data_IF_128329757732
#
_entry.id   IF_128329757732
#
_cell.length_a   1.000
_cell.length_b   1.000
_cell.length_c   1.000
_cell.angle_alpha   90.00
_cell.angle_beta   90.00
_cell.angle_gamma   90.00
#
_symmetry.space_group_name_H-M   'P 1'
#
loop_
_entity.id
_entity.type
_entity.pdbx_description
1 polymer ?
#
# COMPACT_ATOMS: atom_id res chain seq x y z
N UNK A 1 -3.98 -10.81 -7.36
CA UNK A 1 -2.88 -10.16 -6.77
C UNK A 1 -2.49 -9.15 -7.40
N UNK A 2 -2.20 -8.18 -6.85
CA UNK A 2 -1.41 -6.99 -7.00
C UNK A 2 -0.15 -6.59 -6.13
N UNK A 3 0.65 -6.34 -6.54
CA UNK A 3 2.15 -5.09 -6.31
C UNK A 3 1.53 -3.73 -5.76
N UNK A 4 1.66 -3.50 -4.31
CA UNK A 4 1.24 -2.17 -3.82
C UNK A 4 1.75 -0.80 -4.53
N UNK A 5 1.58 0.46 -4.56
CA UNK A 5 1.94 1.20 -5.09
C UNK A 5 3.05 1.86 -4.28
N UNK A 6 3.72 1.28 -3.25
CA UNK A 6 4.80 2.03 -1.96
C UNK A 6 6.15 0.78 -3.20
N UNK A 7 5.85 -0.68 -2.62
CA UNK A 7 6.70 -1.51 -3.48
C UNK A 7 7.27 -1.10 -4.70
N UNK A 8 6.28 -0.89 -6.00
CA UNK A 8 6.13 -0.41 -7.31
C UNK A 8 7.27 0.46 -7.19
N UNK A 9 7.23 1.76 -6.45
CA UNK A 9 7.91 2.91 -6.68
C UNK A 9 9.32 2.56 -6.10
N UNK A 10 9.52 1.59 -4.79
CA UNK A 10 11.13 1.37 -4.13
C UNK A 10 11.71 0.38 -5.11
N UNK A 11 11.40 -0.70 -5.86
CA UNK A 11 11.76 -1.29 -6.94
C UNK A 11 12.05 -0.74 -7.94
N UNK A 12 11.56 0.38 -8.11
CA UNK A 12 11.80 1.51 -9.63
C UNK A 12 12.59 2.15 -9.20
N UNK A 13 13.00 2.81 -10.45
CA UNK A 13 14.17 4.26 -10.57
C UNK A 13 13.06 5.17 -10.42
N UNK A 14 12.83 6.15 -9.27
CA UNK A 14 11.61 6.83 -9.72
C UNK A 14 12.23 8.47 -9.95
N UNK A 15 11.40 9.04 -10.81
CA UNK A 15 11.85 10.58 -11.09
C UNK A 15 12.50 11.43 -10.45
N UNK A 16 13.21 12.22 -10.58
CA UNK A 16 13.77 13.24 -9.88
C UNK A 16 13.12 14.34 -9.31
N UNK A 17 12.60 14.82 -10.57
CA UNK A 17 11.84 16.32 -10.51
C UNK A 17 10.21 16.17 -10.11
N UNK A 18 9.79 14.91 -9.48
CA UNK A 18 8.46 14.66 -8.14
C UNK A 18 8.44 13.94 -7.49
N UNK A 19 7.88 14.44 -6.57
CA UNK A 19 7.99 13.78 -5.10
C UNK A 19 7.83 12.41 -4.81
N UNK A 20 8.92 11.71 -3.83
CA UNK A 20 8.18 9.78 -3.85
C UNK A 20 6.72 10.38 -3.36
N UNK A 21 6.17 10.95 -2.88
CA UNK A 21 4.78 10.79 -2.07
C UNK A 21 3.99 10.72 -2.99
N UNK A 22 4.20 12.02 -4.70
CA UNK A 22 2.95 12.45 -5.40
C UNK A 22 2.97 11.10 -6.49
N UNK A 23 4.12 10.68 -6.97
CA UNK A 23 4.62 9.79 -7.58
C UNK A 23 3.67 8.53 -7.21
N UNK A 24 4.32 8.27 -5.76
CA UNK A 24 3.25 7.06 -5.08
C UNK A 24 1.82 6.91 -5.03
N UNK A 25 1.50 8.28 -4.83
CA UNK A 25 -0.23 9.07 -4.58
C UNK A 25 -0.83 8.57 -6.20
N UNK A 26 0.31 8.41 -7.39
CA UNK A 26 -0.31 8.60 -9.21
C UNK A 26 -0.64 7.24 -9.33
N UNK A 27 1.28 5.92 -8.72
CA UNK A 27 0.45 4.83 -8.57
C UNK A 27 -0.47 4.16 -8.05
N UNK A 28 -0.73 4.36 -7.12
CA UNK A 28 -2.03 4.14 -6.20
C UNK A 28 -3.50 4.44 -6.88
N UNK A 29 -3.42 5.83 -7.54
CA UNK A 29 -5.07 5.90 -8.34
C UNK A 29 -4.77 4.78 -9.73
N UNK A 30 -3.48 4.28 -10.43
CA UNK A 30 -3.81 3.79 -10.90
C UNK A 30 -4.31 2.05 -11.21
N UNK A 31 -3.84 1.69 -9.63
CA UNK A 31 -4.20 0.39 -8.95
C UNK A 31 -5.26 0.46 -8.69
N UNK A 32 -5.75 1.57 -8.06
CA UNK A 32 -7.33 1.68 -7.47
C UNK A 32 -8.55 1.73 -8.91
N UNK A 33 -7.96 2.05 -9.90
CA UNK A 33 -8.17 1.25 -11.58
C UNK A 33 -8.90 -0.02 -11.64
N UNK A 34 -7.32 -0.70 -11.72
CA UNK A 34 -7.50 -1.80 -11.51
C UNK A 34 -8.28 -3.07 -10.20
N UNK A 35 -8.48 -2.48 -9.29
CA UNK A 35 -8.49 -2.93 -8.01
C UNK A 35 -10.40 -3.01 -8.43
N UNK A 36 -11.05 -2.36 -9.02
CA UNK A 36 -12.08 -1.61 -9.23
C UNK A 36 -12.66 -2.41 -10.23
N UNK A 37 -12.23 -2.57 -11.36
CA UNK A 37 -11.97 -3.58 -12.38
C UNK A 37 -11.81 -5.45 -12.36
N UNK A 38 -11.35 -5.38 -11.61
CA UNK A 38 -11.35 -6.65 -11.09
C UNK A 38 -12.75 -7.17 -9.87
N UNK A 39 -12.82 -6.29 -9.49
CA UNK A 39 -13.97 -5.88 -8.73
C UNK A 39 -15.79 -6.17 -9.37
N UNK A 40 -15.61 -5.79 -10.28
CA UNK A 40 -16.57 -5.83 -10.90
C UNK A 40 -16.37 -6.73 -12.08
N UNK A 41 -15.49 -7.35 -12.53
CA UNK A 41 -15.19 -9.14 -12.63
C UNK A 41 -15.92 -9.96 -11.93
N UNK A 42 -15.94 -9.73 -10.29
CA UNK A 42 -16.75 -10.45 -9.94
C UNK A 42 -15.29 -11.36 -8.71
N UNK A 43 -14.52 -10.74 -8.92
CA UNK A 43 -13.23 -11.11 -8.01
C UNK A 43 -13.74 -10.26 -6.21
N UNK A 44 -14.33 -10.98 -5.79
CA UNK A 44 -14.40 -10.90 -4.19
C UNK A 44 -13.09 -10.65 -3.13
N UNK A 45 -11.86 -11.33 -3.60
CA UNK A 45 -11.21 -11.20 -2.65
C UNK A 45 -9.87 -10.51 -3.54
N UNK A 46 -9.63 -9.75 -3.40
CA UNK A 46 -8.27 -9.04 -4.01
C UNK A 46 -7.26 -8.80 -3.22
N UNK A 47 -5.64 -9.42 -3.53
CA UNK A 47 -4.77 -8.88 -2.46
C UNK A 47 -3.79 -8.22 -2.81
N UNK A 48 -3.49 -7.54 -2.30
CA UNK A 48 -2.36 -6.30 -2.58
C UNK A 48 -1.23 -6.32 -1.11
N UNK A 49 0.01 -6.52 -2.23
CA UNK A 49 1.12 -6.44 -1.49
C UNK A 49 2.40 -5.21 -1.53
N UNK A 50 2.78 -5.15 -0.03
CA UNK A 50 3.68 -4.09 0.04
C UNK A 50 4.80 -4.90 1.02
N UNK A 51 5.71 -5.77 0.66
CA UNK A 51 6.74 -5.99 0.89
C UNK A 51 7.71 -5.21 1.13
N UNK A 52 7.85 -4.16 0.82
CA UNK A 52 9.39 -2.75 0.10
C UNK A 52 9.06 -1.92 1.30
N UNK A 53 7.56 -1.35 1.96
CA UNK A 53 7.38 -0.20 2.63
C UNK A 53 8.60 -0.57 3.83
N UNK A 54 8.95 -1.37 4.35
CA UNK A 54 10.05 -1.30 4.94
C UNK A 54 11.20 -0.36 4.66
N UNK A 55 11.91 -0.87 3.24
CA UNK A 55 12.73 -0.34 2.49
C UNK A 55 12.92 0.75 2.21
N UNK A 56 11.97 1.47 1.91
CA UNK A 56 11.88 2.91 1.66
C UNK A 56 12.06 3.61 3.07
N UNK A 57 11.98 3.19 4.07
CA UNK A 57 12.30 4.17 5.11
C UNK A 57 13.45 5.28 5.54
N UNK A 58 13.14 6.41 5.34
CA UNK A 58 14.41 6.97 5.52
C UNK A 58 15.64 6.46 7.01
N UNK A 59 16.83 6.81 7.20
CA UNK A 59 17.83 6.42 8.19
C UNK A 59 17.54 7.05 9.41
N UNK A 60 16.86 8.45 9.31
CA UNK A 60 16.60 9.23 10.58
C UNK A 60 15.56 8.75 10.83
N UNK A 61 15.29 8.03 12.34
CA UNK A 61 13.78 7.74 12.64
C UNK A 61 12.66 8.94 13.13
N UNK A 62 13.28 10.37 12.74
CA UNK A 62 12.25 11.55 13.38
C UNK A 62 11.89 12.00 11.87
N UNK A 63 12.07 11.45 10.69
CA UNK A 63 11.27 11.37 9.06
C UNK A 63 10.45 10.13 8.98
N UNK A 64 10.23 9.19 10.10
CA UNK A 64 9.83 7.64 9.51
C UNK A 64 7.71 8.07 9.81
N UNK A 65 7.66 9.05 10.65
CA UNK A 65 6.11 9.49 10.61
C UNK A 65 5.65 9.99 9.11
N UNK A 66 6.42 10.81 9.02
CA UNK A 66 6.21 11.36 7.56
C UNK A 66 6.06 10.38 6.25
N UNK A 67 7.14 9.63 6.46
CA UNK A 67 7.37 8.32 5.27
C UNK A 67 6.09 7.76 5.65
N UNK A 68 5.55 7.19 6.49
CA UNK A 68 4.51 6.15 6.84
C UNK A 68 3.18 6.73 6.71
N UNK A 69 3.15 8.34 6.86
CA UNK A 69 1.66 8.65 6.74
C UNK A 69 1.49 8.82 4.91
N UNK A 70 2.57 8.92 4.27
CA UNK A 70 2.18 9.36 2.79
C UNK A 70 2.13 7.88 2.08
N UNK A 71 2.86 6.83 2.80
CA UNK A 71 2.82 5.46 2.21
C UNK A 71 1.56 4.56 2.30
N UNK A 72 1.08 4.86 3.54
CA UNK A 72 -0.55 4.38 4.12
C UNK A 72 -1.20 4.70 3.36
N UNK A 73 -1.36 6.06 3.56
CA UNK A 73 -2.63 6.98 2.21
C UNK A 73 -2.32 6.40 1.09
N UNK A 74 -1.28 6.51 0.69
CA UNK A 74 -1.29 5.79 -0.68
C UNK A 74 -1.40 4.64 -1.60
N UNK A 75 -1.11 3.35 -0.03
CA UNK A 75 -1.84 2.32 0.18
C UNK A 75 -3.65 2.27 0.06
N UNK A 76 -3.88 3.11 1.09
CA UNK A 76 -5.45 3.55 0.91
C UNK A 76 -6.45 3.53 -0.08
N UNK A 77 -5.80 4.85 -1.01
CA UNK A 77 -6.02 5.32 -1.82
C UNK A 77 -6.68 4.22 -3.05
N UNK A 78 -5.30 3.08 -3.26
CA UNK A 78 -5.20 2.42 -3.89
C UNK A 78 -6.72 1.10 -3.55
N UNK A 79 -6.89 1.22 -2.79
CA UNK A 79 -8.24 -0.04 -2.26
C UNK A 79 -9.43 0.85 -1.33
N UNK A 80 -9.49 2.48 -2.29
CA UNK A 80 -10.58 3.11 -1.48
C UNK A 80 -11.49 3.13 -2.46
N UNK A 81 -11.93 1.62 -3.34
CA UNK A 81 -12.69 1.65 -4.25
C UNK A 81 -14.24 1.06 -2.76
N UNK A 82 -15.73 1.62 -3.43
CA UNK A 82 -16.64 0.98 -2.62
C UNK A 82 -16.81 -0.26 -3.24
N UNK A 83 -15.80 -1.45 -3.34
CA UNK A 83 -15.76 -2.59 -3.52
C UNK A 83 -17.04 -3.48 -2.84
N UNK A 84 -17.92 -4.21 -3.53
CA UNK A 84 -18.40 -5.62 -2.71
C UNK A 84 -17.17 -6.87 -2.62
N UNK A 85 -15.73 -6.25 -2.47
CA UNK A 85 -14.82 -7.16 -2.55
C UNK A 85 -13.70 -7.30 -1.25
N UNK A 86 -13.66 -8.05 -0.42
CA UNK A 86 -12.43 -7.75 0.43
C UNK A 86 -11.24 -7.48 0.15
N UNK A 87 -11.23 -6.40 0.05
CA UNK A 87 -9.05 -6.19 0.12
C UNK A 87 -8.29 -6.38 1.22
N UNK A 88 -7.66 -7.41 1.04
CA UNK A 88 -7.25 -8.48 1.92
C UNK A 88 -5.48 -8.12 1.84
N UNK A 89 -4.76 -7.65 2.89
CA UNK A 89 -3.35 -7.36 2.36
C UNK A 89 -2.49 -8.28 3.35
N UNK A 90 -1.43 -8.42 3.51
CA UNK A 90 -0.30 -8.37 3.95
C UNK A 90 0.52 -9.48 3.56
N UNK A 91 2.00 -9.35 3.08
CA UNK A 91 3.23 -10.55 3.37
C UNK A 91 4.13 -9.80 3.77
N UNK A 92 4.08 -9.87 4.83
CA UNK A 92 5.39 -9.21 6.00
C UNK A 92 6.45 -9.85 6.33
N UNK A 93 6.56 -10.74 5.24
CA UNK A 93 8.11 -11.39 5.04
C UNK A 93 9.36 -10.84 5.92
N UNK A 94 9.35 -9.49 6.76
CA UNK A 94 10.50 -8.52 7.27
C UNK A 94 9.88 -7.80 8.39
N UNK A 95 8.78 -7.67 8.97
CA UNK A 95 8.43 -6.81 9.97
C UNK A 95 7.92 -7.44 11.18
N UNK A 96 7.81 -8.70 11.47
CA UNK A 96 7.19 -9.48 12.77
C UNK A 96 5.71 -8.99 13.08
N UNK A 97 4.77 -8.72 12.00
CA UNK A 97 3.28 -7.97 12.22
C UNK A 97 3.49 -6.10 12.93
N UNK A 98 4.53 -6.08 13.07
CA UNK A 98 4.68 -4.49 13.68
C UNK A 98 4.21 -3.55 12.51
N UNK A 99 3.72 -3.73 11.23
CA UNK A 99 3.42 -3.10 10.01
C UNK A 99 2.05 -3.07 10.54
N UNK A 100 1.02 -4.27 10.62
CA UNK A 100 -0.46 -4.27 11.19
C UNK A 100 -0.58 -3.16 12.13
N UNK A 101 0.44 -3.29 13.16
CA UNK A 101 0.28 -1.73 14.50
C UNK A 101 0.29 -0.13 13.07
N UNK A 102 1.31 -0.28 12.59
CA UNK A 102 1.34 1.01 11.22
C UNK A 102 -0.08 1.59 10.92
N UNK A 103 -0.43 0.61 10.26
CA UNK A 103 -1.84 0.47 9.26
C UNK A 103 -2.88 0.89 10.33
N UNK A 104 -2.96 0.70 11.78
CA UNK A 104 -3.73 0.74 12.42
C UNK A 104 -3.71 2.10 13.12
N UNK A 105 -2.52 2.29 13.42
CA UNK A 105 -2.26 4.15 13.68
C UNK A 105 -2.86 4.94 12.75
N UNK A 106 -2.94 4.90 11.47
CA UNK A 106 -2.69 5.28 10.61
C UNK A 106 -4.48 5.31 9.80
N UNK A 107 -5.47 4.26 10.41
CA UNK A 107 -7.13 4.58 10.53
C UNK A 107 -7.16 3.51 9.43
N UNK A 108 -6.65 2.55 8.87
CA UNK A 108 -6.95 1.28 7.92
C UNK A 108 -7.95 0.54 8.80
N UNK A 109 -9.41 0.39 8.02
CA UNK A 109 -9.91 -0.08 8.74
C UNK A 109 -10.74 -1.47 7.88
N UNK A 110 -10.32 -2.13 6.91
CA UNK A 110 -10.38 -2.71 6.03
C UNK A 110 -9.66 -4.28 6.82
N UNK A 111 -10.50 -5.61 6.12
CA UNK A 111 -9.43 -6.85 6.91
C UNK A 111 -7.54 -6.77 6.78
N UNK A 112 -7.40 -6.87 7.23
CA UNK A 112 -5.64 -6.75 7.01
C UNK A 112 -5.40 -8.14 7.92
N UNK A 113 -3.90 -8.60 7.60
CA UNK A 113 -3.88 -9.82 8.00
C UNK A 113 -2.64 -10.77 7.18
N UNK A 114 -1.80 -11.52 8.15
CA UNK A 114 -0.58 -12.32 7.07
C UNK A 114 -1.40 -12.94 5.77
N UNK A 115 -1.18 -12.93 4.88
CA UNK A 115 -1.96 -13.70 3.65
C UNK A 115 -2.02 -14.76 4.28
N UNK A 116 -2.79 -15.63 3.58
CA UNK A 116 -2.73 -17.28 3.95
C UNK A 116 -1.54 -18.05 3.46
#
# INVERSE_FOLDING_TARGET
>A
MLTGPVTILNWSFPRADVSKEVQCKQLALALRDEVCDLAKAGIFAIQVDEPAIREGLPLRQVDWNAYLTWAVDSFKLSTAGRLDADVISVEASKSDLKLLEVFHKHGYENLIGPGL
#
